data_IF_457104663291
#
_entry.id   IF_457104663291
#
_cell.length_a   1.000
_cell.length_b   1.000
_cell.length_c   1.000
_cell.angle_alpha   90.00
_cell.angle_beta   90.00
_cell.angle_gamma   90.00
#
_symmetry.space_group_name_H-M   'P 1'
#
loop_
_entity.id
_entity.type
_entity.pdbx_description
1 polymer ?
#
# COMPACT_ATOMS: atom_id res chain seq x y z
N UNK A 1 -8.26 1.52 6.10
CA UNK A 1 -9.49 0.45 7.24
C UNK A 1 -10.79 1.91 6.21
N UNK A 2 -10.64 3.25 7.29
CA UNK A 2 -11.47 3.96 7.55
C UNK A 2 -12.78 3.87 6.10
N UNK A 3 -12.04 4.38 4.77
CA UNK A 3 -12.18 4.36 3.33
C UNK A 3 -13.15 2.82 3.02
N UNK A 4 -12.59 1.69 3.51
CA UNK A 4 -13.25 0.51 2.85
C UNK A 4 -14.08 0.34 3.95
N UNK A 5 -14.41 0.78 5.11
CA UNK A 5 -15.58 1.11 6.15
C UNK A 5 -16.39 1.56 5.56
N UNK A 6 -16.28 2.94 5.46
CA UNK A 6 -17.64 3.44 4.52
C UNK A 6 -18.16 3.05 3.17
N UNK A 7 -17.25 2.76 2.55
CA UNK A 7 -17.63 1.94 1.15
C UNK A 7 -18.40 0.41 1.41
N UNK A 8 -18.67 -0.07 2.64
CA UNK A 8 -19.34 -0.66 2.93
C UNK A 8 -20.68 -0.59 3.52
N UNK A 9 -20.90 0.82 3.99
CA UNK A 9 -22.15 1.65 4.65
C UNK A 9 -22.14 0.97 6.27
N UNK A 10 -20.62 0.42 6.47
CA UNK A 10 -20.20 0.28 8.00
C UNK A 10 -20.06 1.54 8.86
N UNK A 11 -21.10 1.15 10.24
CA UNK A 11 -20.57 2.55 11.23
C UNK A 11 -19.55 2.10 11.92
N UNK A 12 -18.74 2.84 13.01
CA UNK A 12 -17.21 2.32 13.52
C UNK A 12 -18.07 1.31 14.60
N UNK A 13 -19.33 1.21 15.34
CA UNK A 13 -20.13 0.57 16.73
C UNK A 13 -20.46 -0.62 15.95
N UNK A 14 -20.91 -1.17 14.73
CA UNK A 14 -20.87 -2.12 14.18
C UNK A 14 -19.72 -3.17 13.34
N UNK A 15 -18.36 -2.36 12.78
CA UNK A 15 -16.82 -2.57 13.29
C UNK A 15 -16.66 -3.25 14.67
N UNK A 16 -17.01 -2.35 15.93
CA UNK A 16 -16.17 -2.30 17.08
C UNK A 16 -16.69 -3.88 17.59
N UNK A 17 -18.36 -3.85 17.51
CA UNK A 17 -19.00 -4.85 17.94
C UNK A 17 -18.29 -6.25 16.82
N UNK A 18 -18.15 -6.09 15.93
CA UNK A 18 -17.83 -7.27 14.82
C UNK A 18 -16.76 -7.95 15.53
N UNK A 19 -15.53 -7.07 16.10
CA UNK A 19 -13.87 -7.45 16.13
C UNK A 19 -14.09 -7.38 17.93
N UNK A 20 -14.89 -7.35 19.15
CA UNK A 20 -15.31 -7.37 20.40
C UNK A 20 -13.91 -6.36 20.61
N UNK A 21 -14.39 -5.16 20.75
CA UNK A 21 -13.42 -3.92 20.85
C UNK A 21 -14.24 -2.76 20.93
N UNK A 22 -13.90 -1.63 22.04
CA UNK A 22 -14.30 -0.47 21.51
C UNK A 22 -15.00 0.58 20.65
N UNK A 23 -15.41 1.25 20.51
CA UNK A 23 -15.59 2.02 19.72
C UNK A 23 -14.44 3.18 19.45
N UNK A 24 -13.78 3.48 20.45
CA UNK A 24 -12.47 4.29 20.64
C UNK A 24 -11.39 3.72 19.69
N UNK A 25 -11.26 2.53 20.24
CA UNK A 25 -10.33 1.43 19.61
C UNK A 25 -10.48 1.45 17.86
N UNK A 26 -10.98 1.58 17.59
CA UNK A 26 -11.73 1.43 16.72
C UNK A 26 -11.77 2.74 15.74
N UNK A 27 -11.53 3.96 16.16
CA UNK A 27 -11.44 5.07 15.72
C UNK A 27 -10.27 5.70 15.92
N UNK A 28 -9.23 4.84 16.78
CA UNK A 28 -7.87 5.45 17.38
C UNK A 28 -7.00 4.42 16.12
N UNK A 29 -7.36 3.17 15.91
CA UNK A 29 -7.08 2.57 14.50
C UNK A 29 -7.39 3.27 13.72
N UNK A 30 -8.52 3.92 13.17
CA UNK A 30 -8.66 4.57 11.76
C UNK A 30 -7.58 5.68 11.68
N UNK A 31 -7.25 6.57 12.91
CA UNK A 31 -6.55 7.70 12.89
C UNK A 31 -5.21 7.20 12.78
N UNK A 32 -4.77 5.79 13.00
CA UNK A 32 -3.10 5.76 13.18
C UNK A 32 -2.33 6.04 14.36
N UNK A 33 -3.40 5.68 15.51
CA UNK A 33 -2.75 6.20 16.58
C UNK A 33 -2.47 4.69 17.81
N UNK A 34 -3.44 3.75 17.10
CA UNK A 34 -3.08 2.36 18.05
C UNK A 34 -2.88 1.67 16.57
N UNK A 35 -1.80 0.64 16.68
CA UNK A 35 -1.61 -0.51 15.94
C UNK A 35 -1.81 -1.71 16.59
N UNK A 36 -3.38 -2.15 15.75
CA UNK A 36 -3.49 -3.69 16.27
C UNK A 36 -2.78 -4.60 15.91
N UNK A 37 -2.95 -5.75 17.16
CA UNK A 37 -2.10 -6.80 17.12
C UNK A 37 -2.88 -7.87 15.70
N UNK A 38 -1.89 -8.59 15.54
CA UNK A 38 -2.51 -9.76 14.43
C UNK A 38 -3.98 -10.09 14.05
N UNK A 39 -4.74 -11.08 15.28
CA UNK A 39 -5.91 -11.41 15.78
C UNK A 39 -6.66 -10.24 15.34
N UNK A 40 -6.66 -9.13 15.66
CA UNK A 40 -7.30 -7.74 15.53
C UNK A 40 -7.80 -7.18 14.18
N UNK A 41 -6.16 -7.28 13.29
CA UNK A 41 -6.03 -7.37 12.01
C UNK A 41 -6.80 -8.10 11.09
N UNK A 42 -6.67 -9.67 11.39
CA UNK A 42 -7.56 -10.56 11.00
C UNK A 42 -8.81 -10.64 11.12
N UNK A 43 -9.29 -10.36 12.33
CA UNK A 43 -10.85 -9.99 12.62
C UNK A 43 -11.21 -8.59 11.26
N UNK A 44 -10.38 -7.21 11.70
CA UNK A 44 -10.62 -6.57 11.05
C UNK A 44 -10.86 -6.58 9.31
N UNK A 45 -9.82 -7.70 8.72
CA UNK A 45 -10.11 -7.83 7.68
C UNK A 45 -11.14 -8.92 7.15
N UNK A 46 -11.58 -9.68 7.79
CA UNK A 46 -12.81 -10.65 7.75
C UNK A 46 -14.48 -9.55 7.48
N UNK A 47 -13.85 -8.50 8.43
CA UNK A 47 -15.32 -7.29 8.35
C UNK A 47 -15.19 -6.50 7.37
N UNK A 48 -14.48 -6.35 6.89
CA UNK A 48 -13.79 -5.40 5.80
C UNK A 48 -14.02 -5.86 4.60
N UNK A 49 -14.26 -7.18 4.68
CA UNK A 49 -14.29 -8.42 3.40
C UNK A 49 -12.64 -7.95 2.25
N UNK A 50 -11.50 -7.95 2.94
CA UNK A 50 -10.75 -7.99 2.90
C UNK A 50 -9.61 -8.95 2.83
N UNK A 51 -8.26 -9.38 2.07
CA UNK A 51 -7.44 -10.29 2.49
C UNK A 51 -6.19 -9.22 3.31
N UNK A 52 -5.95 -9.90 4.70
CA UNK A 52 -4.95 -9.62 5.08
C UNK A 52 -4.08 -8.40 4.74
N UNK A 53 -3.13 -8.69 3.69
CA UNK A 53 -2.76 -7.96 2.93
C UNK A 53 -2.31 -6.66 2.59
N UNK A 54 -4.00 -6.19 2.38
CA UNK A 54 -5.05 -5.51 2.01
C UNK A 54 -4.88 -4.04 2.80
N UNK A 55 -4.63 -4.74 3.77
CA UNK A 55 -5.16 -3.69 5.41
C UNK A 55 -3.63 -3.16 5.01
N UNK A 56 -2.36 -3.57 4.56
CA UNK A 56 -1.05 -2.60 4.98
C UNK A 56 -0.90 -2.32 3.18
N UNK A 57 -1.96 -2.24 2.47
CA UNK A 57 -1.46 -1.37 1.17
C UNK A 57 -0.73 0.00 1.08
N UNK A 58 -1.14 0.83 2.39
CA UNK A 58 -0.77 2.04 2.18
C UNK A 58 0.50 1.93 3.00
N UNK A 59 1.63 1.50 3.34
CA UNK A 59 2.53 1.54 3.94
C UNK A 59 4.03 1.14 2.69
N UNK A 60 4.32 1.88 1.89
CA UNK A 60 5.36 2.25 0.97
C UNK A 60 4.71 1.57 -0.16
N UNK A 61 3.61 2.68 -0.94
CA UNK A 61 4.49 3.69 -2.04
C UNK A 61 3.76 4.78 -1.89
N UNK A 62 3.81 5.94 -1.12
CA UNK A 62 3.32 7.30 -1.63
C UNK A 62 4.43 7.59 -2.85
N UNK A 63 4.58 6.97 -3.78
CA UNK A 63 5.46 7.64 -5.37
C UNK A 63 5.40 9.23 -5.13
N UNK A 64 6.53 9.94 -4.79
CA UNK A 64 6.35 11.16 -4.40
C UNK A 64 5.62 11.66 -5.80
N UNK A 65 5.23 12.60 -5.97
CA UNK A 65 4.44 13.29 -7.37
C UNK A 65 5.66 13.25 -8.45
N UNK A 66 7.08 13.55 -8.14
CA UNK A 66 8.05 13.60 -8.57
C UNK A 66 8.73 12.28 -9.03
N UNK A 67 7.92 11.07 -8.36
CA UNK A 67 8.98 9.72 -8.68
C UNK A 67 7.59 9.07 -9.70
N UNK A 68 6.54 9.42 -9.58
CA UNK A 68 5.62 9.10 -10.42
C UNK A 68 5.34 10.03 -11.96
N UNK A 69 5.79 10.83 -12.23
CA UNK A 69 6.54 11.80 -13.38
C UNK A 69 7.51 10.97 -13.47
N UNK A 70 8.51 10.84 -13.13
CA UNK A 70 9.72 9.74 -13.57
C UNK A 70 8.82 8.40 -14.19
N UNK A 71 8.03 7.86 -13.63
CA UNK A 71 7.97 6.47 -14.16
C UNK A 71 7.47 6.72 -15.17
N UNK A 72 6.27 7.82 -15.42
CA UNK A 72 5.76 8.38 -16.37
C UNK A 72 6.51 8.15 -17.74
N UNK A 73 7.74 9.48 -17.81
CA UNK A 73 8.40 9.57 -18.82
C UNK A 73 9.32 8.16 -19.11
N UNK A 74 10.04 7.71 -17.96
CA UNK A 74 10.90 6.52 -18.49
C UNK A 74 9.65 5.44 -19.25
N UNK A 75 8.36 5.21 -19.49
CA UNK A 75 7.93 4.55 -20.11
C UNK A 75 7.64 5.13 -21.47
N UNK A 76 7.40 6.24 -21.65
CA UNK A 76 7.18 6.94 -23.25
C UNK A 76 8.81 6.94 -23.70
N UNK A 77 9.74 6.82 -22.80
CA UNK A 77 11.04 6.86 -23.69
C UNK A 77 11.26 5.21 -23.81
N UNK A 78 10.91 4.15 -23.34
CA UNK A 78 11.14 3.01 -23.45
C UNK A 78 10.51 2.66 -24.65
N UNK A 79 9.01 3.28 -25.16
CA UNK A 79 8.25 3.27 -25.99
C UNK A 79 8.88 3.65 -27.03
N UNK A 80 10.16 4.43 -27.04
CA UNK A 80 10.85 4.51 -28.36
C UNK A 80 11.78 3.63 -29.03
N UNK A 81 12.35 3.22 -28.29
CA UNK A 81 13.26 2.50 -28.03
C UNK A 81 13.71 0.77 -28.94
N UNK A 82 14.87 0.58 -29.79
CA UNK A 82 14.59 -0.59 -30.30
C UNK A 82 15.05 -1.67 -29.24
N UNK A 83 14.69 -2.80 -29.64
CA UNK A 83 14.47 -3.86 -28.46
C UNK A 83 16.11 -4.11 -28.01
N UNK A 84 17.21 -3.57 -28.86
CA UNK A 84 18.63 -3.71 -28.72
C UNK A 84 18.89 -2.52 -27.56
N UNK A 85 18.31 -1.62 -27.99
CA UNK A 85 18.58 -0.29 -26.96
C UNK A 85 18.02 -0.72 -25.24
N UNK A 86 16.56 -0.73 -25.51
CA UNK A 86 15.76 -0.99 -24.64
C UNK A 86 16.63 -2.42 -23.60
N UNK A 87 17.23 -3.77 -24.05
CA UNK A 87 17.86 -4.41 -23.39
C UNK A 87 19.06 -3.61 -22.62
N UNK A 88 19.79 -2.43 -23.40
CA UNK A 88 20.69 -1.89 -22.83
C UNK A 88 20.36 -0.89 -21.45
N UNK A 89 18.88 -0.17 -21.93
CA UNK A 89 18.41 0.41 -20.68
C UNK A 89 18.32 0.00 -19.62
N UNK A 90 17.70 -1.63 -19.66
CA UNK A 90 17.29 -2.37 -18.56
C UNK A 90 18.42 -2.88 -17.85
N UNK A 91 19.38 -3.16 -18.75
CA UNK A 91 20.67 -3.47 -18.17
C UNK A 91 21.09 -2.38 -16.90
N UNK A 92 21.14 -1.22 -17.30
CA UNK A 92 21.19 -0.15 -16.54
C UNK A 92 20.85 0.40 -15.50
N UNK A 93 19.45 0.22 -15.65
CA UNK A 93 18.54 0.24 -14.54
C UNK A 93 18.91 -0.82 -13.44
N UNK A 94 18.59 -1.98 -13.71
CA UNK A 94 19.25 -2.96 -12.81
C UNK A 94 20.21 -3.33 -12.04
N UNK A 95 21.05 -2.41 -12.91
CA UNK A 95 22.74 -1.72 -11.58
C UNK A 95 22.40 -0.75 -11.05
N UNK A 96 21.25 0.32 -11.19
CA UNK A 96 21.30 0.96 -10.17
C UNK A 96 20.79 0.66 -8.92
N UNK A 97 19.45 -0.40 -9.34
CA UNK A 97 19.11 -1.26 -8.55
C UNK A 97 19.71 -1.75 -7.62
N UNK A 98 20.69 -2.30 -8.06
CA UNK A 98 21.16 -3.78 -6.92
C UNK A 98 21.72 -2.66 -6.08
N UNK A 99 22.78 -1.43 -6.78
CA UNK A 99 23.69 -0.20 -6.18
C UNK A 99 23.48 0.23 -4.99
N UNK A 100 21.85 0.32 -4.95
CA UNK A 100 21.14 0.37 -3.42
C UNK A 100 21.31 -0.34 -2.74
N UNK A 101 20.76 -1.41 -2.54
CA UNK A 101 20.41 -2.94 -1.63
C UNK A 101 21.83 -3.28 -1.47
N UNK A 102 23.04 -3.09 -1.63
CA UNK A 102 24.15 -2.85 -0.88
C UNK A 102 24.76 -1.71 -0.14
N UNK A 103 23.92 -1.09 -0.10
CA UNK A 103 24.05 0.56 0.56
C UNK A 103 22.94 1.22 1.90
N UNK A 104 21.70 -0.39 1.77
CA UNK A 104 20.87 -0.09 2.78
C UNK A 104 21.15 -1.01 3.84
#
# INVERSE_FOLDING_TARGET
MRARRLALNLTQEQVAEAIDRTVETVSNIERGRVFPGLDTLDQIGRVLNLPLGALFESVETSVSPRRAELQARLLVVADALTDIDLEIALRQIEVLAQGRERRG
#
